data_IF_566665178634
#
_entry.id   IF_566665178634
#
_cell.length_a   1.000
_cell.length_b   1.000
_cell.length_c   1.000
_cell.angle_alpha   90.00
_cell.angle_beta   90.00
_cell.angle_gamma   90.00
#
_symmetry.space_group_name_H-M   'P 1'
#
loop_
_entity.id
_entity.type
_entity.pdbx_description
1 polymer ?
#
# COMPACT_ATOMS: atom_id res chain seq x y z
N UNK A 1 6.82 -1.99 -11.97
CA UNK A 1 6.90 -2.93 -10.52
C UNK A 1 8.23 -3.04 -10.40
N UNK A 2 8.90 -2.34 -8.88
CA UNK A 2 10.22 -3.01 -8.99
C UNK A 2 10.76 -4.36 -9.44
N UNK A 3 11.41 -4.13 -10.13
CA UNK A 3 11.76 -5.65 -10.84
C UNK A 3 12.78 -5.30 -11.58
N UNK A 4 13.61 -6.42 -12.56
CA UNK A 4 14.58 -6.15 -13.07
C UNK A 4 13.92 -5.87 -14.34
N UNK A 5 14.30 -4.49 -15.60
CA UNK A 5 13.92 -4.14 -16.23
C UNK A 5 14.52 -5.49 -17.49
N UNK A 6 13.31 -5.59 -18.37
CA UNK A 6 13.50 -6.85 -19.59
C UNK A 6 14.91 -6.64 -20.00
N UNK A 7 15.73 -5.92 -19.83
CA UNK A 7 17.42 -5.66 -21.08
C UNK A 7 18.58 -6.24 -19.27
N UNK A 8 17.60 -6.68 -17.90
CA UNK A 8 18.52 -6.99 -16.65
C UNK A 8 19.18 -6.04 -16.11
N UNK A 9 18.74 -4.65 -16.02
CA UNK A 9 18.85 -3.51 -15.31
C UNK A 9 17.92 -3.41 -14.34
N UNK A 10 18.44 -2.58 -13.03
CA UNK A 10 17.58 -2.59 -12.14
C UNK A 10 16.76 -1.11 -12.79
N UNK A 11 15.79 -1.18 -12.35
CA UNK A 11 14.57 -0.06 -12.66
C UNK A 11 14.78 0.92 -11.40
N UNK A 12 15.35 0.49 -10.41
CA UNK A 12 15.54 1.44 -9.21
C UNK A 12 17.03 0.71 -8.86
N UNK A 13 18.52 1.45 -9.20
CA UNK A 13 19.45 0.96 -9.02
C UNK A 13 20.03 0.80 -7.21
N UNK A 14 19.09 2.23 -6.90
CA UNK A 14 19.24 2.39 -5.51
C UNK A 14 18.88 1.24 -4.61
N UNK A 15 17.62 0.76 -4.85
CA UNK A 15 17.12 -0.30 -3.91
C UNK A 15 17.65 -1.45 -3.57
N UNK A 16 18.26 -2.25 -4.59
CA UNK A 16 19.10 -3.66 -4.39
C UNK A 16 19.96 -2.51 -3.13
N UNK A 17 20.91 -2.09 -3.09
CA UNK A 17 21.99 -1.03 -2.29
C UNK A 17 21.15 -1.01 -0.61
N UNK A 18 20.03 -0.45 -0.58
CA UNK A 18 18.95 -0.14 0.53
C UNK A 18 18.86 -1.85 1.00
N UNK A 19 18.04 -2.45 0.38
CA UNK A 19 18.19 -3.60 0.99
C UNK A 19 19.17 -4.40 1.61
N UNK A 20 20.39 -4.09 0.84
CA UNK A 20 21.62 -4.85 1.40
C UNK A 20 22.39 -4.06 2.82
N UNK A 21 21.76 -2.96 2.65
CA UNK A 21 21.94 -1.84 3.53
C UNK A 21 21.38 -2.39 5.47
N UNK A 22 20.43 -2.78 4.63
CA UNK A 22 19.59 -2.69 5.54
C UNK A 22 19.73 -4.17 6.60
N UNK A 23 21.02 -5.01 5.98
CA UNK A 23 21.39 -5.96 6.83
C UNK A 23 21.96 -5.61 8.39
N UNK A 24 22.80 -4.47 7.79
CA UNK A 24 23.96 -3.63 8.87
C UNK A 24 23.42 -2.35 9.41
N UNK A 25 22.53 -1.85 9.04
CA UNK A 25 22.14 -0.67 9.47
C UNK A 25 20.78 -0.64 9.38
N UNK A 26 20.16 -0.47 11.46
CA UNK A 26 19.00 -0.21 11.54
C UNK A 26 18.19 0.59 11.39
N UNK A 27 18.51 1.73 10.99
CA UNK A 27 17.79 3.09 10.05
C UNK A 27 17.38 2.40 9.01
N UNK A 28 17.78 1.75 8.09
CA UNK A 28 17.87 1.86 6.57
C UNK A 28 17.02 0.01 6.84
N UNK A 29 17.08 -0.60 8.14
CA UNK A 29 16.15 -1.89 8.00
C UNK A 29 14.40 -1.35 8.63
N UNK A 30 14.51 -0.87 8.87
CA UNK A 30 13.31 0.33 9.48
C UNK A 30 12.50 0.95 8.27
N UNK A 31 13.31 1.54 7.83
CA UNK A 31 12.89 1.62 6.28
C UNK A 31 12.24 0.66 4.91
N UNK A 32 13.06 0.21 4.98
CA UNK A 32 13.16 -0.92 4.15
C UNK A 32 11.68 -2.07 4.56
N UNK A 33 11.81 -2.27 5.94
CA UNK A 33 10.81 -3.28 6.48
C UNK A 33 9.14 -2.64 6.18
N UNK A 34 9.10 -0.99 6.73
CA UNK A 34 8.29 -0.24 6.58
C UNK A 34 7.56 -0.34 5.00
N UNK A 35 8.59 -0.06 3.83
CA UNK A 35 7.93 -0.17 2.55
C UNK A 35 7.81 -1.36 2.20
N UNK A 36 8.48 -2.51 2.30
CA UNK A 36 7.69 -3.87 2.87
C UNK A 36 6.83 -4.65 3.15
N UNK A 37 6.32 -3.84 4.03
CA UNK A 37 5.33 -4.52 4.97
C UNK A 37 4.42 -3.02 5.31
N UNK A 38 3.39 -3.30 4.51
CA UNK A 38 2.07 -2.07 4.64
C UNK A 38 0.80 -2.78 5.73
N UNK A 39 0.74 -2.50 7.20
CA UNK A 39 -0.28 -2.94 7.51
C UNK A 39 -1.57 -2.59 6.40
N UNK A 40 -2.73 -3.61 7.00
CA UNK A 40 -4.14 -3.67 6.20
C UNK A 40 -4.61 -1.96 6.21
N UNK A 41 -4.17 -1.04 7.94
CA UNK A 41 -4.63 0.40 7.80
C UNK A 41 -3.82 1.42 8.19
N UNK A 42 -3.46 2.38 7.80
CA UNK A 42 -2.75 3.65 8.24
C UNK A 42 -3.24 4.63 8.35
N UNK A 43 -2.97 5.45 9.64
CA UNK A 43 -3.70 6.43 9.71
C UNK A 43 -2.45 7.78 10.54
N UNK A 44 -2.69 8.67 9.59
CA UNK A 44 -1.36 9.65 9.72
C UNK A 44 -2.12 11.06 10.24
N UNK A 45 -1.56 11.91 11.11
CA UNK A 45 -1.55 13.11 11.37
C UNK A 45 -0.92 14.30 10.16
N UNK A 46 -1.31 14.43 9.20
CA UNK A 46 -0.55 15.18 8.48
C UNK A 46 0.29 16.86 8.70
N UNK A 47 -0.75 16.88 10.13
CA UNK A 47 -0.46 18.77 10.09
C UNK A 47 0.79 18.46 10.85
N UNK A 48 0.47 17.53 11.93
CA UNK A 48 1.93 17.08 13.15
C UNK A 48 2.76 16.43 12.31
N UNK A 49 2.49 15.30 11.36
CA UNK A 49 3.70 14.56 10.35
C UNK A 49 3.59 14.70 9.10
N UNK A 50 4.53 15.60 8.68
CA UNK A 50 4.21 16.34 7.02
C UNK A 50 4.89 14.29 6.19
N UNK A 51 5.41 14.04 6.94
CA UNK A 51 6.23 12.82 5.98
C UNK A 51 5.52 11.30 6.81
N UNK A 52 4.70 11.92 7.44
CA UNK A 52 3.66 10.61 7.77
C UNK A 52 4.44 9.22 8.67
N UNK A 53 5.89 9.54 9.20
CA UNK A 53 6.05 8.58 9.68
C UNK A 53 5.75 7.63 11.07
N UNK A 54 4.33 8.35 11.41
CA UNK A 54 4.12 7.48 12.50
C UNK A 54 2.62 7.02 12.15
N UNK A 55 2.53 5.79 12.19
CA UNK A 55 0.79 5.27 12.20
C UNK A 55 0.59 5.62 13.40
N UNK A 56 -0.69 6.43 12.91
CA UNK A 56 -1.94 6.24 14.41
C UNK A 56 -3.00 5.77 14.55
N UNK A 57 -2.76 4.57 13.69
CA UNK A 57 -4.14 3.28 13.05
C UNK A 57 -4.31 2.53 14.72
N UNK A 58 -3.18 2.18 15.47
CA UNK A 58 -3.28 1.82 16.52
C UNK A 58 -3.66 2.28 18.05
N UNK A 59 -3.76 3.73 17.66
CA UNK A 59 -3.56 4.34 18.61
C UNK A 59 -5.21 4.60 19.08
N UNK A 60 -5.82 3.87 20.27
CA UNK A 60 -7.10 4.20 21.10
C UNK A 60 -7.70 5.44 20.90
N UNK A 61 -6.90 6.48 21.28
CA UNK A 61 -7.16 7.99 21.07
C UNK A 61 -8.08 8.35 19.83
N UNK A 62 -7.05 7.60 18.41
CA UNK A 62 -7.75 8.16 16.81
C UNK A 62 -8.44 7.20 16.54
N UNK A 63 -9.36 6.50 17.82
CA UNK A 63 -10.64 5.48 17.15
C UNK A 63 -11.78 5.76 16.48
N UNK A 64 -12.48 6.83 17.27
CA UNK A 64 -13.04 7.83 16.40
C UNK A 64 -13.02 8.76 15.14
N UNK A 65 -12.02 8.97 15.14
CA UNK A 65 -11.49 9.37 13.96
C UNK A 65 -11.25 8.64 13.00
N UNK A 66 -10.93 7.33 13.19
CA UNK A 66 -10.60 6.11 12.11
C UNK A 66 -11.83 5.87 11.96
N UNK A 67 -12.41 5.60 12.78
CA UNK A 67 -13.71 4.73 12.09
C UNK A 67 -15.07 5.92 11.18
N UNK A 68 -14.76 7.00 11.42
CA UNK A 68 -15.35 7.76 10.48
C UNK A 68 -15.08 8.29 9.19
N UNK A 69 -13.55 8.13 9.01
CA UNK A 69 -12.49 7.83 7.57
C UNK A 69 -13.08 6.67 7.02
N UNK A 70 -12.28 5.80 7.61
CA UNK A 70 -13.22 3.93 7.37
C UNK A 70 -14.42 4.33 6.70
N UNK A 71 -15.73 4.80 7.20
CA UNK A 71 -16.90 4.76 6.59
C UNK A 71 -17.17 5.71 5.38
N UNK A 72 -16.05 6.94 5.27
CA UNK A 72 -16.13 7.81 4.33
C UNK A 72 -15.50 6.90 3.11
N UNK A 73 -14.43 6.28 3.62
CA UNK A 73 -13.90 5.60 2.32
C UNK A 73 -14.74 4.30 1.81
N UNK A 74 -15.57 3.89 2.38
CA UNK A 74 -16.05 2.89 1.68
C UNK A 74 -17.27 3.09 1.21
N UNK A 75 -17.88 4.78 1.28
CA UNK A 75 -19.09 5.38 0.78
C UNK A 75 -18.35 5.35 -0.37
N UNK A 76 -17.37 6.10 -0.41
CA UNK A 76 -16.70 6.68 -1.75
C UNK A 76 -16.39 5.80 -2.80
N UNK A 77 -15.98 4.39 -1.95
CA UNK A 77 -15.61 3.01 -3.04
C UNK A 77 -16.97 2.66 -3.40
N UNK A 78 -17.70 2.72 -3.03
CA UNK A 78 -19.51 2.36 -3.40
C UNK A 78 -19.97 3.38 -4.42
N UNK A 79 -19.14 4.37 -4.49
CA UNK A 79 -19.81 5.32 -5.73
C UNK A 79 -18.94 5.26 -6.68
N UNK A 80 -17.65 4.96 -6.50
CA UNK A 80 -17.23 4.65 -8.17
C UNK A 80 -17.30 3.00 -7.96
N UNK A 81 -17.98 2.32 -7.79
CA UNK A 81 -18.04 0.83 -8.36
C UNK A 81 -16.98 0.11 -8.06
N UNK A 82 -15.99 0.70 -6.97
CA UNK A 82 -14.62 -0.18 -6.99
C UNK A 82 -15.16 -1.35 -6.41
N UNK A 83 -14.48 -2.35 -6.68
CA UNK A 83 -14.65 -3.83 -6.22
C UNK A 83 -13.80 -4.10 -4.52
N UNK A 84 -12.46 -2.90 -4.74
CA UNK A 84 -11.33 -2.59 -3.84
C UNK A 84 -10.50 -4.33 -4.25
N UNK A 85 -10.05 -4.22 -3.14
CA UNK A 85 -9.46 -5.48 -2.84
C UNK A 85 -9.57 -6.89 -3.51
N UNK A 86 -10.46 -7.51 -3.94
CA UNK A 86 -10.55 -8.44 -4.97
C UNK A 86 -9.95 -8.12 -6.40
N UNK A 87 -9.56 -6.35 -6.76
CA UNK A 87 -9.27 -6.35 -8.24
C UNK A 87 -7.79 -6.55 -8.18
N UNK A 88 -7.39 -6.94 -6.64
CA UNK A 88 -5.63 -7.06 -6.69
C UNK A 88 -5.37 -8.24 -6.77
N UNK A 89 -6.19 -9.18 -6.92
CA UNK A 89 -5.49 -10.20 -6.87
C UNK A 89 -5.26 -10.65 -8.44
N UNK A 90 -4.48 -12.03 -8.19
CA UNK A 90 -3.69 -12.90 -9.56
C UNK A 90 -4.82 -13.27 -10.60
N UNK A 91 -5.82 -13.70 -9.59
CA UNK A 91 -6.85 -14.35 -10.27
C UNK A 91 -7.70 -12.91 -11.31
N UNK A 92 -7.87 -11.94 -10.70
CA UNK A 92 -8.38 -10.69 -11.37
C UNK A 92 -7.69 -10.29 -12.27
N UNK A 93 -6.60 -10.39 -12.32
CA UNK A 93 -5.77 -9.66 -13.34
C UNK A 93 -5.53 -10.67 -14.50
N UNK A 94 -5.26 -12.20 -14.21
CA UNK A 94 -5.51 -12.83 -15.24
C UNK A 94 -6.92 -13.00 -16.14
N UNK A 95 -7.93 -12.45 -15.42
CA UNK A 95 -9.15 -12.69 -15.93
C UNK A 95 -9.20 -10.95 -17.17
N UNK A 96 -8.69 -9.70 -16.41
CA UNK A 96 -8.16 -8.53 -17.10
C UNK A 96 -7.65 -8.73 -18.62
N UNK A 97 -7.01 -9.71 -18.56
CA UNK A 97 -5.58 -10.42 -19.49
C UNK A 97 -6.36 -11.18 -20.94
N UNK A 98 -8.01 -11.67 -20.44
CA UNK A 98 -8.03 -12.22 -20.94
C UNK A 98 -9.63 -12.13 -21.55
N UNK A 99 -9.58 -10.67 -21.41
CA UNK A 99 -10.59 -9.57 -21.67
C UNK A 99 -11.86 -10.05 -21.01
N UNK A 100 -11.60 -10.61 -19.62
CA UNK A 100 -13.07 -10.59 -18.90
C UNK A 100 -12.90 -9.71 -17.93
N UNK A 101 -13.16 -8.79 -17.80
CA UNK A 101 -12.89 -7.52 -16.78
C UNK A 101 -14.20 -8.51 -15.67
N UNK A 102 -13.57 -8.03 -14.53
CA UNK A 102 -14.40 -8.27 -13.15
C UNK A 102 -15.29 -7.04 -13.11
N UNK A 103 -16.77 -7.03 -14.00
CA UNK A 103 -17.62 -6.19 -13.64
C UNK A 103 -18.39 -6.18 -12.16
N UNK A 104 -18.30 -4.95 -11.54
CA UNK A 104 -18.31 -4.92 -9.91
C UNK A 104 -20.33 -4.95 -9.69
N UNK A 105 -21.28 -5.42 -10.80
CA UNK A 105 -22.36 -5.61 -10.29
C UNK A 105 -22.72 -6.38 -11.17
N UNK A 106 -23.02 -7.96 -10.19
CA UNK A 106 -24.26 -8.46 -10.97
C UNK A 106 -25.35 -9.11 -9.24
#
# INVERSE_FOLDING_TARGET
>A
MMGISGDGSLNNPYWATWVWHAASNPHTYRLVKRYLHRPAEELYDTAADPYEWRNLAADPNMAEVRTRLIQELDCWLQKQRDPGAPLDTLPALQAVRKGRHLDPVR
#
